data_IF_808268159551
#
_entry.id   IF_808268159551
#
_cell.length_a   1.000
_cell.length_b   1.000
_cell.length_c   1.000
_cell.angle_alpha   90.00
_cell.angle_beta   90.00
_cell.angle_gamma   90.00
#
_symmetry.space_group_name_H-M   'P 1'
#
loop_
_entity.id
_entity.type
_entity.pdbx_description
1 polymer ?
#
# COMPACT_ATOMS: atom_id res chain seq x y z
N UNK A 1 -2.07 57.15 49.51
CA UNK A 1 -0.33 57.73 50.32
C UNK A 1 -0.41 59.31 49.84
N UNK A 2 -1.34 60.83 49.39
CA UNK A 2 -1.54 60.94 51.02
C UNK A 2 -0.65 62.67 50.66
N UNK A 3 -2.06 63.43 50.73
CA UNK A 3 -1.72 65.03 51.02
C UNK A 3 -1.21 65.62 50.06
N UNK A 4 -1.29 67.12 49.82
CA UNK A 4 -1.67 68.08 51.11
C UNK A 4 -2.07 69.51 50.23
N UNK A 5 -2.82 70.04 50.77
CA UNK A 5 -3.51 71.35 50.73
C UNK A 5 -2.97 72.41 50.30
N UNK A 6 -3.50 73.85 49.28
CA UNK A 6 -3.17 74.72 49.10
C UNK A 6 -2.16 75.90 49.41
N UNK A 7 -2.00 76.64 48.89
CA UNK A 7 -1.44 77.81 49.38
C UNK A 7 -2.05 79.26 48.93
N UNK A 8 -2.25 80.56 49.40
CA UNK A 8 -3.31 81.63 49.20
C UNK A 8 -2.41 82.94 48.29
N UNK A 9 -3.30 83.19 48.23
CA UNK A 9 -3.13 85.16 47.72
C UNK A 9 -4.57 85.86 47.27
N UNK A 10 -4.05 86.96 48.46
CA UNK A 10 -5.22 87.91 49.03
C UNK A 10 -4.91 88.88 47.78
N UNK A 11 -5.89 89.90 48.02
CA UNK A 11 -5.77 90.93 47.56
C UNK A 11 -7.83 92.01 47.51
N UNK A 12 -7.65 93.09 47.98
CA UNK A 12 -8.89 93.69 48.36
C UNK A 12 -9.57 94.58 46.91
N UNK A 13 -10.50 94.56 47.14
CA UNK A 13 -10.76 95.60 46.20
C UNK A 13 -12.61 95.83 46.40
N UNK A 14 -13.02 96.62 46.87
CA UNK A 14 -14.87 97.46 47.17
C UNK A 14 -15.46 97.61 45.77
N UNK A 15 -16.99 97.45 46.40
CA UNK A 15 -18.33 98.03 46.22
C UNK A 15 -18.78 97.85 45.23
N UNK A 16 -19.91 98.24 45.83
CA UNK A 16 -21.61 97.65 45.23
C UNK A 16 -22.21 98.49 43.68
N UNK A 17 -22.84 98.12 42.53
CA UNK A 17 -23.70 98.50 42.08
C UNK A 17 -25.15 97.68 41.62
N UNK A 18 -25.68 98.46 41.88
CA UNK A 18 -27.07 97.58 42.11
C UNK A 18 -27.28 97.89 40.09
N UNK A 19 -27.14 96.44 39.79
CA UNK A 19 -27.96 97.06 37.95
C UNK A 19 -28.92 96.13 37.93
N UNK A 20 -30.38 96.67 37.73
CA UNK A 20 -30.73 95.89 37.22
C UNK A 20 -31.08 94.98 36.07
N UNK A 21 -31.04 93.73 36.32
CA UNK A 21 -31.17 92.37 35.32
C UNK A 21 -32.03 92.62 34.46
N UNK A 22 -32.10 93.28 33.54
CA UNK A 22 -33.30 93.05 32.34
C UNK A 22 -33.03 91.86 31.57
N UNK A 23 -33.85 90.65 31.79
CA UNK A 23 -33.87 89.48 31.40
C UNK A 23 -34.22 89.72 29.64
N UNK A 24 -33.20 89.84 28.95
CA UNK A 24 -33.53 89.65 27.73
C UNK A 24 -33.88 88.65 26.90
N UNK A 25 -34.66 87.93 26.57
CA UNK A 25 -35.10 86.58 26.03
C UNK A 25 -34.13 86.13 25.63
N UNK A 26 -33.01 84.90 26.16
CA UNK A 26 -32.03 84.51 25.89
C UNK A 26 -31.97 83.46 24.33
N UNK A 27 -33.46 83.56 23.97
CA UNK A 27 -33.39 82.60 22.29
C UNK A 27 -33.19 81.93 21.24
N UNK A 28 -32.49 83.56 21.09
CA UNK A 28 -31.79 83.72 20.09
C UNK A 28 -30.44 83.71 20.20
N UNK A 29 -29.35 83.68 20.89
CA UNK A 29 -27.74 83.31 21.69
C UNK A 29 -28.17 81.96 21.49
N UNK A 30 -29.12 81.49 22.15
CA UNK A 30 -28.89 79.73 22.94
C UNK A 30 -28.77 79.14 20.95
N UNK A 31 -29.72 79.17 19.87
CA UNK A 31 -29.73 79.15 18.63
C UNK A 31 -28.40 79.13 17.85
N UNK A 32 -28.14 80.15 18.15
CA UNK A 32 -26.48 80.87 17.75
C UNK A 32 -25.37 79.86 18.04
N UNK A 33 -25.00 80.03 19.83
CA UNK A 33 -24.13 79.10 20.31
C UNK A 33 -24.62 77.55 19.91
N UNK A 34 -25.45 77.13 19.72
CA UNK A 34 -25.83 75.87 19.15
C UNK A 34 -25.65 75.68 17.87
N UNK A 35 -25.22 75.88 16.95
CA UNK A 35 -24.84 76.34 15.59
C UNK A 35 -23.02 76.32 15.47
N UNK A 36 -22.79 77.59 16.26
CA UNK A 36 -21.41 77.86 16.82
C UNK A 36 -20.61 76.17 16.85
N UNK A 37 -21.01 75.55 18.19
CA UNK A 37 -20.87 74.42 18.65
C UNK A 37 -20.84 73.35 18.16
N UNK A 38 -22.17 72.90 16.70
CA UNK A 38 -22.29 72.52 16.20
C UNK A 38 -21.85 72.70 14.84
N UNK A 39 -21.16 73.50 14.78
CA UNK A 39 -19.87 73.34 13.38
C UNK A 39 -21.05 73.37 11.78
N UNK A 40 -21.56 73.81 11.12
CA UNK A 40 -22.42 74.53 10.36
C UNK A 40 -21.57 74.15 9.08
N UNK A 41 -21.33 72.83 8.57
CA UNK A 41 -20.13 71.92 7.70
C UNK A 41 -19.94 73.09 6.99
N UNK A 42 -18.72 73.67 6.04
CA UNK A 42 -18.38 74.70 5.43
C UNK A 42 -18.81 73.36 3.89
N UNK A 43 -19.28 73.60 3.12
CA UNK A 43 -19.61 72.60 2.04
C UNK A 43 -18.27 72.51 1.02
N UNK A 44 -17.17 71.18 2.25
CA UNK A 44 -16.46 70.39 1.04
C UNK A 44 -16.43 69.72 0.38
N UNK A 45 -16.47 69.64 -1.22
CA UNK A 45 -16.24 69.15 -1.76
C UNK A 45 -15.75 67.43 -1.58
N UNK A 46 -16.70 66.37 -0.91
CA UNK A 46 -16.82 65.03 -0.95
C UNK A 46 -15.70 64.53 -1.80
N UNK A 47 -14.87 63.57 -0.38
CA UNK A 47 -13.55 62.75 -1.10
C UNK A 47 -14.26 61.36 -1.85
N UNK A 48 -13.55 61.35 -3.21
CA UNK A 48 -13.90 60.37 -3.75
C UNK A 48 -13.11 58.59 -3.25
N UNK A 49 -14.37 57.47 -2.91
CA UNK A 49 -13.44 56.47 -2.66
C UNK A 49 -12.58 55.70 -3.70
N UNK A 50 -11.85 55.17 -2.84
CA UNK A 50 -10.68 54.74 -3.74
C UNK A 50 -10.90 53.60 -3.67
N UNK A 51 -11.97 52.59 -4.44
CA UNK A 51 -12.28 51.35 -4.58
C UNK A 51 -11.94 50.41 -5.44
N UNK A 52 -10.96 49.19 -5.91
CA UNK A 52 -10.82 48.39 -7.19
C UNK A 52 -11.85 47.51 -7.17
N UNK A 53 -12.77 47.05 -7.93
CA UNK A 53 -13.90 46.25 -8.09
C UNK A 53 -13.46 45.00 -8.54
N UNK A 54 -11.83 45.06 -9.38
CA UNK A 54 -11.89 43.89 -9.76
C UNK A 54 -10.86 43.17 -9.29
N UNK A 55 -10.24 43.52 -7.97
CA UNK A 55 -8.61 42.73 -7.42
C UNK A 55 -9.56 41.81 -6.73
N UNK A 56 -10.47 41.61 -6.23
CA UNK A 56 -11.43 40.49 -5.50
C UNK A 56 -11.56 39.49 -6.63
N UNK A 57 -12.26 40.55 -7.27
CA UNK A 57 -12.93 39.18 -9.21
C UNK A 57 -11.84 38.69 -9.29
N UNK A 58 -10.84 39.11 -9.77
CA UNK A 58 -9.75 38.68 -10.27
C UNK A 58 -8.49 37.63 -9.75
N UNK A 59 -8.54 37.91 -8.39
CA UNK A 59 -7.85 36.61 -7.06
C UNK A 59 -9.28 35.59 -7.33
N UNK A 60 -10.50 35.82 -7.39
CA UNK A 60 -11.37 34.60 -7.34
C UNK A 60 -11.00 33.41 -8.55
N UNK A 61 -11.32 34.42 -9.73
CA UNK A 61 -11.38 33.76 -10.72
C UNK A 61 -9.98 33.05 -11.06
N UNK A 62 -9.34 33.30 -10.19
CA UNK A 62 -7.56 32.87 -10.17
C UNK A 62 -7.38 31.14 -9.48
N UNK A 63 -8.33 31.78 -8.22
CA UNK A 63 -8.01 30.85 -7.54
C UNK A 63 -8.95 29.16 -7.79
N UNK A 64 -8.34 28.17 -8.01
CA UNK A 64 -8.59 26.80 -8.05
C UNK A 64 -8.42 26.22 -6.78
N UNK A 65 -7.88 26.39 -5.86
CA UNK A 65 -8.41 25.30 -4.64
C UNK A 65 -8.80 26.04 -3.60
N UNK A 66 -9.49 25.57 -2.53
CA UNK A 66 -10.29 26.03 -1.46
C UNK A 66 -9.52 27.10 -0.84
N UNK A 67 -8.25 26.74 -0.31
CA UNK A 67 -7.40 27.63 0.58
C UNK A 67 -6.78 29.05 -0.36
N UNK A 68 -7.06 29.20 -1.66
CA UNK A 68 -6.43 30.21 -2.89
C UNK A 68 -8.18 31.11 -2.61
N UNK A 69 -9.18 30.29 -2.34
CA UNK A 69 -10.44 31.40 -2.56
C UNK A 69 -10.93 31.89 -1.12
N UNK A 70 -10.44 31.33 -0.04
CA UNK A 70 -10.48 31.39 1.17
C UNK A 70 -9.71 32.74 1.39
N UNK A 71 -8.13 32.86 0.75
CA UNK A 71 -7.61 33.83 1.15
C UNK A 71 -8.15 35.11 0.59
N UNK A 72 -8.99 35.44 -0.61
CA UNK A 72 -9.62 35.99 -1.38
C UNK A 72 -10.81 36.69 -0.45
N UNK A 73 -11.54 35.51 0.18
CA UNK A 73 -12.69 35.86 0.98
C UNK A 73 -12.48 36.81 2.25
N UNK A 74 -11.18 36.76 2.62
CA UNK A 74 -10.62 37.51 3.49
C UNK A 74 -10.38 38.64 3.21
N UNK A 75 -9.49 38.88 1.98
CA UNK A 75 -9.45 40.18 1.58
C UNK A 75 -11.06 40.69 0.81
N UNK A 76 -11.80 40.11 0.40
CA UNK A 76 -13.30 41.14 0.04
C UNK A 76 -13.63 41.00 2.18
N UNK A 77 -13.66 40.67 2.70
CA UNK A 77 -14.33 41.01 3.76
C UNK A 77 -13.18 42.13 3.76
N UNK A 78 -12.36 41.95 4.20
CA UNK A 78 -11.13 43.35 4.64
C UNK A 78 -11.10 44.39 3.85
N UNK A 79 -11.42 44.65 2.84
CA UNK A 79 -12.41 45.62 1.53
C UNK A 79 -13.44 45.97 1.72
N UNK A 80 -14.57 45.00 2.67
CA UNK A 80 -16.08 45.82 3.29
C UNK A 80 -15.67 46.34 4.14
N UNK A 81 -14.87 45.97 5.33
CA UNK A 81 -14.85 46.51 6.56
C UNK A 81 -14.23 47.84 6.34
N UNK A 82 -12.81 48.31 5.10
CA UNK A 82 -13.01 49.19 4.74
C UNK A 82 -13.90 50.37 4.45
N UNK A 83 -14.47 50.05 3.52
CA UNK A 83 -15.85 50.98 3.16
C UNK A 83 -16.79 51.21 4.20
N UNK A 84 -17.27 49.97 5.18
CA UNK A 84 -18.14 50.45 5.95
C UNK A 84 -17.23 51.79 6.74
N UNK A 85 -15.96 51.79 7.47
CA UNK A 85 -15.86 52.47 8.01
C UNK A 85 -15.49 54.07 7.46
N UNK A 86 -15.35 53.96 6.06
CA UNK A 86 -15.19 55.09 5.06
C UNK A 86 -16.64 55.63 5.48
N UNK A 87 -17.73 54.72 5.24
CA UNK A 87 -19.47 54.92 5.27
C UNK A 87 -19.93 56.07 6.39
N UNK A 88 -19.13 55.19 7.72
CA UNK A 88 -19.20 55.87 9.01
C UNK A 88 -18.13 57.29 8.98
N UNK A 89 -17.62 57.56 8.54
CA UNK A 89 -17.18 58.98 8.54
C UNK A 89 -17.77 59.98 7.88
N UNK A 90 -18.77 59.97 7.19
CA UNK A 90 -19.48 61.03 6.36
C UNK A 90 -19.00 61.45 5.39
N UNK A 91 -17.63 61.47 4.83
CA UNK A 91 -16.61 62.61 4.30
C UNK A 91 -16.81 62.46 2.45
N UNK A 92 -17.61 60.85 2.44
CA UNK A 92 -17.45 60.43 1.43
C UNK A 92 -18.87 60.49 0.27
N UNK A 93 -18.78 60.51 -0.82
CA UNK A 93 -20.22 60.60 -1.44
C UNK A 93 -20.72 59.12 -1.19
N UNK A 94 -22.26 59.69 -0.46
CA UNK A 94 -23.13 58.91 -0.05
C UNK A 94 -23.55 57.90 -1.23
N UNK A 95 -24.04 58.27 -2.26
CA UNK A 95 -24.06 57.56 -3.34
C UNK A 95 -22.48 56.13 -3.73
N UNK A 96 -21.65 56.63 -3.85
CA UNK A 96 -20.47 56.02 -4.35
C UNK A 96 -20.09 55.52 -3.39
N UNK A 97 -19.93 55.77 -1.85
CA UNK A 97 -20.08 54.67 -0.57
C UNK A 97 -21.20 53.39 -1.34
N UNK A 98 -22.27 54.03 -0.75
CA UNK A 98 -23.01 52.80 -0.72
C UNK A 98 -22.93 51.75 -1.77
N UNK A 99 -22.69 52.03 -2.68
CA UNK A 99 -22.77 51.60 -4.46
C UNK A 99 -21.30 50.44 -4.20
N UNK A 100 -20.24 50.77 -4.00
CA UNK A 100 -18.93 49.95 -3.47
C UNK A 100 -19.69 48.98 -2.60
N UNK A 101 -19.79 49.43 -0.97
CA UNK A 101 -20.40 48.47 0.13
C UNK A 101 -21.39 47.60 -0.41
N UNK A 102 -22.23 47.88 -1.65
CA UNK A 102 -23.12 46.75 -1.74
C UNK A 102 -22.27 45.81 -2.85
N UNK A 103 -21.28 46.24 -3.76
CA UNK A 103 -20.84 45.27 -4.52
C UNK A 103 -19.36 44.66 -3.76
N UNK A 104 -18.75 45.31 -3.05
CA UNK A 104 -17.76 44.52 -1.91
C UNK A 104 -19.17 43.11 -1.24
N UNK A 105 -19.96 43.46 -0.59
CA UNK A 105 -20.96 42.39 -0.08
C UNK A 105 -21.08 41.38 -1.04
N UNK A 106 -21.86 41.92 -2.44
CA UNK A 106 -21.96 40.47 -3.43
C UNK A 106 -20.69 39.79 -3.06
N UNK A 107 -19.28 40.53 -3.61
CA UNK A 107 -18.29 40.15 -3.67
C UNK A 107 -18.13 39.07 -2.38
N UNK A 108 -18.13 39.67 -1.44
CA UNK A 108 -17.90 38.17 -0.09
C UNK A 108 -18.78 36.96 -0.32
N UNK A 109 -20.28 37.18 -1.00
CA UNK A 109 -21.25 36.09 -0.86
C UNK A 109 -20.51 35.49 -1.95
N UNK A 110 -20.34 35.75 -3.10
CA UNK A 110 -19.33 35.21 -4.32
C UNK A 110 -18.17 34.21 -3.91
N UNK A 111 -17.16 34.85 -3.22
CA UNK A 111 -16.11 34.25 -2.18
C UNK A 111 -16.85 33.28 -1.38
N UNK A 112 -17.41 33.27 -0.73
CA UNK A 112 -17.93 32.18 0.49
C UNK A 112 -18.29 31.12 -0.79
N UNK A 113 -19.49 31.26 -1.81
CA UNK A 113 -19.64 30.13 -2.59
C UNK A 113 -18.81 29.49 -3.28
N UNK A 114 -18.15 29.94 -3.87
CA UNK A 114 -16.54 29.58 -4.28
C UNK A 114 -15.62 28.76 -3.29
N UNK A 115 -15.51 29.15 -2.21
CA UNK A 115 -14.41 27.97 -1.36
C UNK A 115 -15.70 27.05 -0.74
N UNK A 116 -16.74 26.97 -0.31
CA UNK A 116 -17.75 26.08 -0.65
C UNK A 116 -17.64 25.08 -1.66
N UNK A 117 -17.86 25.59 -2.44
CA UNK A 117 -17.80 24.97 -4.19
C UNK A 117 -16.50 23.89 -3.95
N UNK A 118 -15.09 24.96 -3.83
CA UNK A 118 -13.87 24.18 -4.62
C UNK A 118 -14.03 23.16 -3.41
N UNK A 119 -14.28 23.55 -1.83
CA UNK A 119 -13.98 22.18 -0.84
C UNK A 119 -15.23 21.21 -1.03
N UNK A 120 -16.24 21.25 -1.57
CA UNK A 120 -17.11 20.13 -2.43
C UNK A 120 -16.51 19.25 -3.11
N UNK A 121 -15.83 20.07 -4.45
CA UNK A 121 -15.32 19.24 -5.46
C UNK A 121 -14.35 18.43 -4.75
N UNK A 122 -13.03 19.28 -4.53
CA UNK A 122 -12.10 18.47 -3.48
C UNK A 122 -12.45 16.99 -3.11
N UNK A 123 -13.65 17.11 -2.18
CA UNK A 123 -13.89 15.87 -1.34
C UNK A 123 -14.22 15.24 -2.16
N UNK A 124 -15.10 15.17 -3.04
CA UNK A 124 -15.77 14.61 -4.36
C UNK A 124 -14.72 13.88 -5.04
N UNK A 125 -13.60 14.39 -5.79
CA UNK A 125 -12.58 14.40 -6.70
C UNK A 125 -11.62 13.56 -5.68
N UNK A 126 -12.00 13.70 -4.40
CA UNK A 126 -11.01 12.91 -3.25
C UNK A 126 -11.49 11.22 -3.13
N UNK A 127 -12.77 11.49 -3.37
CA UNK A 127 -13.80 10.36 -3.34
C UNK A 127 -13.43 9.49 -4.43
N UNK A 128 -13.60 9.89 -5.27
CA UNK A 128 -13.41 9.28 -6.69
C UNK A 128 -11.98 8.61 -6.73
N UNK A 129 -11.20 9.39 -6.85
CA UNK A 129 -9.64 8.88 -6.90
C UNK A 129 -9.32 7.69 -6.15
N UNK A 130 -9.67 7.84 -4.61
CA UNK A 130 -9.72 6.78 -3.40
C UNK A 130 -10.88 5.73 -3.91
N UNK A 131 -11.54 5.88 -4.70
CA UNK A 131 -12.53 4.56 -5.00
C UNK A 131 -11.98 3.87 -6.19
N UNK A 132 -11.46 4.65 -7.07
CA UNK A 132 -10.60 3.95 -8.31
C UNK A 132 -9.41 3.45 -7.80
N UNK A 133 -8.66 4.37 -6.98
CA UNK A 133 -7.41 3.10 -6.54
C UNK A 133 -7.91 1.65 -5.88
N UNK A 134 -8.78 1.98 -5.12
CA UNK A 134 -9.14 0.85 -4.56
C UNK A 134 -9.65 -0.63 -5.95
N UNK A 135 -10.49 -0.05 -6.37
CA UNK A 135 -11.04 -1.24 -7.38
C UNK A 135 -9.51 -1.63 -8.25
N UNK A 136 -8.67 -0.35 -8.80
CA UNK A 136 -8.09 -0.96 -9.25
C UNK A 136 -6.73 -1.64 -8.36
N UNK A 137 -6.58 -1.70 -7.11
CA UNK A 137 -5.75 -2.99 -6.27
C UNK A 137 -6.53 -4.24 -6.41
N UNK A 138 -8.25 -3.67 -5.97
CA UNK A 138 -8.66 -5.34 -6.15
C UNK A 138 -8.39 -5.93 -7.65
N UNK A 139 -8.80 -5.61 -8.97
CA UNK A 139 -8.53 -5.83 -10.08
C UNK A 139 -7.26 -6.61 -10.17
N UNK A 140 -6.40 -5.78 -9.36
CA UNK A 140 -4.89 -6.69 -9.64
C UNK A 140 -4.46 -7.47 -9.27
N UNK A 141 -5.01 -7.20 -7.83
CA UNK A 141 -4.74 -8.83 -6.97
C UNK A 141 -5.81 -9.80 -7.63
N UNK A 142 -6.92 -9.75 -8.01
CA UNK A 142 -7.77 -11.10 -8.14
C UNK A 142 -6.91 -11.49 -9.41
N UNK A 143 -6.41 -10.62 -10.55
CA UNK A 143 -5.64 -11.26 -11.68
C UNK A 143 -4.47 -11.66 -11.18
N UNK A 144 -3.58 -11.35 -10.08
CA UNK A 144 -2.37 -11.86 -9.79
C UNK A 144 -2.80 -13.52 -9.05
N UNK A 145 -4.10 -13.56 -8.39
CA UNK A 145 -4.42 -14.58 -7.97
C UNK A 145 -4.62 -15.78 -9.08
N UNK A 146 -5.52 -15.38 -9.59
CA UNK A 146 -5.64 -16.37 -10.68
C UNK A 146 -4.77 -17.03 -11.93
N UNK A 147 -3.86 -15.53 -11.96
CA UNK A 147 -2.28 -16.01 -12.64
C UNK A 147 -2.16 -17.08 -12.10
N UNK A 148 -1.30 -17.24 -10.67
CA UNK A 148 -0.81 -17.79 -10.08
C UNK A 148 -1.89 -19.25 -9.15
N UNK A 149 -3.07 -19.48 -9.26
CA UNK A 149 -4.01 -20.50 -9.44
C UNK A 149 -3.69 -21.47 -10.85
N UNK A 150 -3.94 -20.94 -12.14
CA UNK A 150 -3.62 -21.55 -12.89
C UNK A 150 -2.07 -22.09 -13.58
N UNK A 151 -1.16 -21.08 -13.28
CA UNK A 151 -0.04 -21.97 -13.21
C UNK A 151 0.57 -22.99 -12.15
N UNK A 152 -0.12 -23.09 -10.89
CA UNK A 152 -0.18 -24.47 -10.23
C UNK A 152 -1.08 -25.58 -10.51
N UNK A 153 -2.19 -25.24 -11.25
CA UNK A 153 -3.20 -26.20 -11.65
C UNK A 153 -2.34 -27.11 -13.17
N UNK A 154 -1.63 -25.92 -13.90
CA UNK A 154 -1.16 -26.55 -15.20
C UNK A 154 0.46 -27.25 -14.45
N UNK A 155 1.05 -27.06 -13.38
CA UNK A 155 2.48 -27.34 -12.77
C UNK A 155 2.12 -28.51 -12.59
N UNK A 156 0.75 -29.00 -11.69
CA UNK A 156 0.50 -30.29 -11.11
C UNK A 156 0.12 -31.49 -11.84
N UNK A 157 -0.64 -30.58 -13.23
CA UNK A 157 -0.94 -31.35 -14.50
C UNK A 157 0.22 -32.85 -15.38
N UNK A 158 1.16 -31.48 -15.45
CA UNK A 158 2.55 -31.71 -15.70
C UNK A 158 2.73 -32.76 -15.01
N UNK A 159 3.17 -32.64 -13.67
CA UNK A 159 3.82 -33.76 -12.68
C UNK A 159 3.16 -34.91 -12.78
N UNK A 160 1.48 -35.17 -12.78
CA UNK A 160 0.65 -35.87 -12.47
C UNK A 160 0.93 -37.05 -14.12
N UNK A 161 1.28 -36.51 -15.53
CA UNK A 161 1.14 -37.07 -16.14
C UNK A 161 2.66 -37.40 -16.57
N UNK A 162 3.74 -37.05 -16.29
CA UNK A 162 4.88 -37.34 -16.14
C UNK A 162 5.04 -38.59 -15.38
N UNK A 163 4.70 -38.54 -13.85
CA UNK A 163 4.13 -39.55 -13.52
C UNK A 163 3.97 -41.04 -13.98
N UNK A 164 2.95 -40.70 -14.63
CA UNK A 164 2.22 -41.61 -15.38
C UNK A 164 2.51 -42.30 -16.49
N UNK A 165 3.47 -41.44 -16.98
CA UNK A 165 4.80 -42.24 -18.68
C UNK A 165 5.61 -42.59 -17.86
N UNK A 166 6.30 -42.75 -16.88
CA UNK A 166 6.71 -43.17 -16.07
C UNK A 166 6.89 -44.27 -15.36
N UNK A 167 5.32 -44.69 -14.91
CA UNK A 167 4.82 -45.95 -14.60
C UNK A 167 4.41 -46.55 -15.57
N UNK A 168 3.94 -46.07 -16.83
CA UNK A 168 3.83 -46.65 -18.37
C UNK A 168 4.75 -47.28 -18.35
N UNK A 169 5.79 -47.14 -18.79
CA UNK A 169 7.48 -47.16 -18.86
C UNK A 169 7.96 -48.41 -18.17
N UNK A 170 7.73 -48.27 -16.81
CA UNK A 170 8.47 -48.72 -15.57
C UNK A 170 7.74 -50.58 -15.93
N UNK A 171 6.26 -50.50 -16.21
CA UNK A 171 5.33 -51.47 -16.60
C UNK A 171 5.66 -52.37 -17.44
N UNK A 172 5.59 -51.79 -18.66
CA UNK A 172 6.46 -52.30 -20.07
C UNK A 172 7.56 -52.82 -19.71
N UNK A 173 8.40 -52.65 -19.33
CA UNK A 173 9.92 -52.54 -18.92
C UNK A 173 9.67 -54.31 -18.22
N UNK A 174 9.14 -54.40 -16.97
CA UNK A 174 8.61 -55.76 -15.87
C UNK A 174 8.37 -56.78 -17.08
N UNK A 175 6.66 -56.44 -18.14
CA UNK A 175 6.12 -56.82 -18.97
C UNK A 175 7.49 -57.97 -20.04
N UNK A 176 8.27 -57.33 -20.41
CA UNK A 176 9.17 -57.39 -21.06
C UNK A 176 10.08 -58.50 -20.52
N UNK A 177 10.78 -58.08 -19.37
CA UNK A 177 11.41 -58.82 -18.38
C UNK A 177 10.92 -60.33 -17.90
N UNK A 178 9.24 -60.40 -17.91
CA UNK A 178 8.63 -61.37 -17.17
C UNK A 178 8.55 -62.59 -18.76
N UNK A 179 7.90 -61.96 -19.76
CA UNK A 179 7.77 -62.76 -21.02
C UNK A 179 9.28 -63.61 -21.36
N UNK A 180 10.82 -62.93 -21.08
CA UNK A 180 12.03 -63.24 -21.28
C UNK A 180 12.36 -64.42 -20.45
N UNK A 181 11.59 -64.29 -18.92
CA UNK A 181 11.72 -65.56 -17.95
C UNK A 181 11.07 -66.12 -18.45
N UNK A 182 9.46 -66.22 -18.75
CA UNK A 182 8.01 -67.12 -19.17
C UNK A 182 9.20 -68.15 -20.51
N UNK A 183 10.20 -67.48 -21.35
CA UNK A 183 10.55 -68.22 -22.32
C UNK A 183 11.41 -68.94 -21.91
N UNK A 184 12.58 -68.52 -21.01
CA UNK A 184 13.57 -69.17 -20.43
C UNK A 184 13.45 -70.67 -19.35
N UNK A 185 12.10 -70.19 -18.93
CA UNK A 185 11.15 -71.61 -18.18
C UNK A 185 10.83 -72.48 -18.99
N UNK A 186 9.89 -72.07 -20.39
CA UNK A 186 9.31 -73.28 -21.01
C UNK A 186 10.64 -74.00 -22.11
N UNK A 187 11.97 -73.15 -22.18
CA UNK A 187 12.95 -73.67 -22.83
C UNK A 187 13.44 -75.04 -21.97
N UNK A 188 13.59 -74.50 -20.36
CA UNK A 188 14.28 -75.27 -19.75
C UNK A 188 13.35 -76.60 -19.96
N UNK A 189 12.18 -76.02 -19.42
CA UNK A 189 11.11 -77.33 -19.34
C UNK A 189 10.64 -78.63 -20.46
N UNK A 190 10.90 -77.70 -21.92
CA UNK A 190 11.49 -78.66 -23.26
C UNK A 190 12.76 -79.49 -23.25
N UNK A 191 13.92 -79.19 -22.54
CA UNK A 191 14.63 -79.75 -22.41
C UNK A 191 14.63 -80.44 -21.15
N UNK A 192 14.35 -80.06 -20.07
CA UNK A 192 14.23 -81.73 -19.11
C UNK A 192 13.23 -82.39 -19.45
N UNK A 193 12.28 -82.54 -20.11
CA UNK A 193 11.13 -83.23 -20.99
C UNK A 193 11.75 -84.41 -21.59
N UNK A 194 13.08 -83.48 -22.57
CA UNK A 194 13.73 -84.10 -23.78
C UNK A 194 15.08 -85.26 -22.48
N UNK A 195 15.32 -84.68 -21.90
CA UNK A 195 16.37 -85.55 -20.90
C UNK A 195 15.48 -86.55 -20.05
N UNK A 196 14.36 -86.29 -19.51
CA UNK A 196 13.57 -87.34 -19.22
C UNK A 196 13.20 -88.43 -19.52
N UNK A 197 12.69 -88.22 -21.02
CA UNK A 197 12.89 -88.74 -22.01
C UNK A 197 14.15 -90.10 -22.78
N UNK A 198 14.92 -89.44 -22.48
CA UNK A 198 16.41 -89.89 -22.82
C UNK A 198 16.44 -91.02 -21.31
N UNK A 199 16.45 -90.14 -20.09
CA UNK A 199 16.91 -90.96 -18.99
C UNK A 199 15.86 -92.30 -18.96
N UNK A 200 14.38 -92.51 -18.99
CA UNK A 200 13.31 -92.83 -19.22
C UNK A 200 13.86 -94.25 -20.01
N UNK A 201 14.51 -94.12 -21.20
CA UNK A 201 14.38 -94.87 -22.48
C UNK A 201 15.72 -96.09 -22.25
N UNK A 202 16.90 -95.00 -21.32
CA UNK A 202 18.10 -95.72 -21.19
C UNK A 202 17.65 -96.84 -19.87
N UNK A 203 16.22 -96.18 -18.84
CA UNK A 203 16.34 -97.13 -18.10
C UNK A 203 14.93 -98.60 -18.55
N UNK A 204 14.73 -97.91 -19.51
CA UNK A 204 13.76 -99.54 -19.98
C UNK A 204 14.41 -100.03 -20.89
N UNK A 205 15.67 -99.58 -21.70
CA UNK A 205 16.15 -100.67 -22.15
C UNK A 205 17.31 -100.92 -21.14
N UNK A 206 17.36 -100.91 -20.27
CA UNK A 206 18.36 -101.44 -18.95
C UNK A 206 17.50 -102.59 -17.94
N UNK A 207 16.24 -102.67 -18.27
CA UNK A 207 15.24 -103.24 -17.22
C UNK A 207 14.63 -104.62 -18.25
N UNK A 208 15.86 -105.50 -18.78
CA UNK A 208 16.02 -106.81 -19.15
C UNK A 208 16.73 -107.32 -18.56
N UNK A 209 17.80 -107.01 -17.41
CA UNK A 209 19.10 -108.09 -16.48
C UNK A 209 18.83 -106.84 -14.92
N UNK A 210 18.51 -107.42 -14.11
CA UNK A 210 18.44 -108.14 -12.83
C UNK A 210 18.62 -106.88 -12.31
N UNK A 211 18.04 -105.95 -11.77
CA UNK A 211 17.88 -105.30 -10.37
C UNK A 211 17.26 -105.68 -9.61
N UNK A 212 17.84 -106.08 -7.98
CA UNK A 212 17.18 -106.58 -6.91
C UNK A 212 16.75 -105.24 -5.96
N UNK A 213 15.91 -105.07 -5.29
CA UNK A 213 14.85 -104.15 -4.37
C UNK A 213 15.58 -104.16 -3.04
N UNK A 214 16.91 -103.49 -2.91
CA UNK A 214 17.24 -103.17 -1.93
C UNK A 214 18.38 -102.18 -1.99
N UNK A 215 17.89 -100.81 -1.96
CA UNK A 215 18.52 -99.59 -1.56
C UNK A 215 17.50 -98.50 -1.29
N UNK A 216 17.06 -98.42 0.43
CA UNK A 216 16.54 -97.49 0.47
C UNK A 216 16.98 -96.16 0.29
N UNK A 217 16.94 -95.35 -1.01
CA UNK A 217 16.40 -94.04 -0.66
C UNK A 217 15.57 -93.42 -1.19
N UNK A 218 13.88 -93.23 -0.55
CA UNK A 218 12.62 -92.11 -0.91
C UNK A 218 13.60 -90.60 -0.82
N UNK A 219 14.39 -90.31 -2.34
CA UNK A 219 14.56 -88.99 -2.79
C UNK A 219 12.99 -88.40 -2.59
N UNK A 220 12.59 -87.83 -1.52
CA UNK A 220 11.93 -86.98 -1.45
C UNK A 220 11.58 -85.71 -2.29
N UNK A 221 10.62 -85.99 -3.06
CA UNK A 221 10.67 -84.99 -3.89
C UNK A 221 9.29 -84.04 -3.37
N UNK A 222 9.17 -84.12 -1.98
CA UNK A 222 8.59 -82.87 -1.33
C UNK A 222 9.78 -81.86 -0.62
N UNK A 223 10.82 -82.09 -0.66
CA UNK A 223 11.76 -80.98 -0.01
C UNK A 223 12.40 -80.29 -1.48
N UNK A 224 12.70 -80.65 -2.41
CA UNK A 224 12.77 -79.82 -3.42
C UNK A 224 11.67 -78.86 -4.18
N UNK A 225 10.87 -79.08 -3.87
CA UNK A 225 9.31 -78.30 -4.09
C UNK A 225 9.46 -77.31 -2.97
N UNK A 226 9.93 -77.72 -1.50
CA UNK A 226 9.86 -76.69 -0.95
C UNK A 226 10.72 -75.29 -0.71
N UNK A 227 12.04 -75.36 -1.69
CA UNK A 227 13.21 -75.34 -1.55
C UNK A 227 13.44 -73.87 -2.57
N UNK A 228 11.92 -74.43 -3.92
CA UNK A 228 12.25 -73.87 -5.18
C UNK A 228 10.65 -72.74 -4.71
N UNK A 229 10.09 -73.42 -3.51
CA UNK A 229 8.76 -71.91 -3.33
C UNK A 229 9.72 -70.69 -2.29
N UNK A 230 10.93 -71.12 -1.16
CA UNK A 230 11.40 -69.96 -0.56
C UNK A 230 12.27 -69.55 -1.81
N UNK A 231 12.83 -69.85 -2.74
CA UNK A 231 13.69 -69.08 -3.81
C UNK A 231 12.75 -67.96 -4.42
N UNK A 232 11.78 -68.41 -4.88
CA UNK A 232 10.68 -67.49 -5.71
C UNK A 232 10.37 -66.62 -4.89
N UNK A 233 10.01 -66.83 -3.76
CA UNK A 233 9.93 -65.71 -2.60
C UNK A 233 11.10 -64.83 -2.22
N UNK A 234 12.27 -65.10 -2.01
CA UNK A 234 12.97 -64.66 -1.90
C UNK A 234 13.62 -63.55 -3.71
N UNK A 235 13.18 -64.31 -4.17
CA UNK A 235 13.76 -63.77 -5.47
C UNK A 235 12.65 -62.44 -5.80
N UNK A 236 11.53 -62.50 -4.84
CA UNK A 236 10.59 -61.42 -4.96
C UNK A 236 10.68 -60.46 -4.31
N UNK A 237 11.16 -60.92 -2.75
CA UNK A 237 12.04 -59.96 -1.64
C UNK A 237 12.92 -58.94 -1.99
N UNK A 238 13.87 -59.54 -2.56
CA UNK A 238 15.41 -58.82 -3.45
C UNK A 238 14.89 -58.10 -4.50
N UNK A 239 13.96 -58.56 -5.29
CA UNK A 239 13.10 -57.16 -6.18
C UNK A 239 12.83 -56.31 -6.15
N UNK A 240 11.87 -56.80 -5.00
CA UNK A 240 10.77 -55.29 -4.33
C UNK A 240 12.64 -55.10 -3.77
N UNK A 241 13.20 -54.98 -3.04
CA UNK A 241 14.33 -54.51 -2.23
C UNK A 241 15.25 -53.36 -3.20
N UNK A 242 15.35 -54.19 -4.31
CA UNK A 242 15.96 -52.72 -5.05
C UNK A 242 14.96 -52.00 -5.69
N UNK A 243 13.83 -52.32 -5.49
CA UNK A 243 12.99 -51.41 -6.35
C UNK A 243 13.10 -50.34 -5.68
N UNK A 244 12.67 -50.69 -4.11
CA UNK A 244 12.77 -49.25 -2.69
C UNK A 244 13.83 -48.82 -3.08
N UNK A 245 15.35 -49.19 -3.20
CA UNK A 245 16.92 -48.64 -3.01
C UNK A 245 16.78 -47.77 -4.48
N UNK A 246 16.23 -47.86 -5.07
CA UNK A 246 16.20 -46.89 -6.38
C UNK A 246 15.24 -45.42 -5.56
N UNK A 247 14.27 -45.56 -5.06
CA UNK A 247 13.58 -44.32 -4.52
C UNK A 247 14.66 -43.86 -3.52
N UNK A 248 16.18 -43.96 -3.13
CA UNK A 248 16.76 -43.50 -2.16
C UNK A 248 17.52 -43.02 -2.62
N UNK A 249 18.41 -43.26 -3.94
CA UNK A 249 19.46 -42.72 -4.49
C UNK A 249 18.90 -41.77 -5.82
N UNK A 250 17.58 -41.62 -6.09
CA UNK A 250 17.43 -40.01 -6.79
C UNK A 250 17.17 -39.04 -5.41
N UNK A 251 17.31 -38.44 -4.10
CA UNK A 251 16.78 -37.52 -3.98
C UNK A 251 18.00 -37.13 -2.60
N UNK A 252 19.41 -37.22 -3.28
CA UNK A 252 19.95 -36.91 -2.46
C UNK A 252 21.22 -36.45 -3.28
N UNK A 253 20.61 -35.52 -4.35
CA UNK A 253 21.79 -35.09 -5.51
C UNK A 253 20.93 -33.54 -5.77
N UNK A 254 19.56 -33.17 -5.08
CA UNK A 254 18.88 -32.25 -5.94
C UNK A 254 18.72 -31.04 -4.31
N UNK A 255 19.17 -31.22 -3.31
CA UNK A 255 18.84 -29.68 -2.06
C UNK A 255 20.31 -29.75 -1.61
N UNK A 256 20.80 -28.71 -1.88
CA UNK A 256 21.71 -28.29 -0.74
C UNK A 256 23.29 -27.58 -1.14
N UNK A 257 23.45 -26.25 -2.06
CA UNK A 257 24.42 -25.53 -2.62
C UNK A 257 24.05 -23.82 -1.71
N UNK A 258 24.41 -23.79 -0.08
CA UNK A 258 24.36 -22.66 0.38
C UNK A 258 24.52 -22.50 1.81
N UNK A 259 25.10 -21.56 2.28
CA UNK A 259 26.15 -21.58 2.62
C UNK A 259 26.71 -22.39 4.53
N UNK A 260 27.62 -22.68 4.46
CA UNK A 260 28.31 -22.82 5.91
C UNK A 260 28.04 -22.10 6.79
N UNK A 261 27.64 -22.58 8.10
CA UNK A 261 27.45 -22.09 9.03
C UNK A 261 28.55 -23.06 10.23
N UNK A 262 29.49 -21.89 11.09
CA UNK A 262 29.58 -22.13 12.37
C UNK A 262 30.57 -23.60 13.43
N UNK A 263 31.70 -23.01 14.00
CA UNK A 263 31.81 -22.59 15.25
C UNK A 263 32.93 -21.79 15.98
N UNK A 264 32.11 -20.90 16.60
CA UNK A 264 32.66 -20.49 18.18
C UNK A 264 33.92 -21.15 18.74
N UNK A 265 34.81 -20.07 19.30
CA UNK A 265 33.86 -19.35 20.86
C UNK A 265 35.33 -18.59 20.82
N UNK A 266 34.94 -17.48 21.55
CA UNK A 266 35.54 -16.97 22.91
C UNK A 266 34.76 -15.67 23.43
N UNK A 267 35.02 -15.51 24.74
CA UNK A 267 34.73 -14.69 25.62
C UNK A 267 34.56 -13.03 25.73
N UNK A 268 33.94 -11.84 25.84
CA UNK A 268 33.99 -10.60 26.56
C UNK A 268 33.01 -9.92 26.06
N UNK A 269 32.40 -8.92 26.84
CA UNK A 269 31.93 -7.54 27.12
C UNK A 269 32.74 -7.20 27.77
N UNK A 270 33.43 -6.17 28.02
CA UNK A 270 31.85 -4.93 27.96
C UNK A 270 32.87 -3.18 27.43
N UNK A 271 32.44 -2.66 27.19
CA UNK A 271 32.64 -0.97 27.26
C UNK A 271 33.26 -0.13 26.04
N UNK A 272 32.53 0.74 25.90
CA UNK A 272 33.33 1.84 24.39
C UNK A 272 32.05 2.70 23.86
N UNK A 273 31.83 3.80 24.41
CA UNK A 273 30.91 5.33 24.35
C UNK A 273 31.45 5.56 23.21
N UNK A 274 30.66 6.29 22.61
CA UNK A 274 30.68 7.88 21.70
C UNK A 274 30.60 7.96 20.31
N UNK A 275 29.43 8.56 19.63
CA UNK A 275 29.08 10.12 19.38
C UNK A 275 30.24 9.89 17.96
N UNK A 276 29.63 10.30 16.70
CA UNK A 276 29.61 12.16 16.13
C UNK A 276 28.89 11.31 14.31
N UNK A 277 28.57 12.34 13.70
CA UNK A 277 28.12 13.73 13.59
C UNK A 277 28.09 13.64 12.10
N UNK A 278 27.13 14.66 11.51
CA UNK A 278 26.91 15.41 10.88
C UNK A 278 27.16 14.75 9.13
N UNK A 279 25.67 15.42 7.96
CA UNK A 279 25.81 16.43 7.43
C UNK A 279 26.52 16.53 5.82
N UNK A 280 25.26 16.03 4.79
CA UNK A 280 26.18 16.96 3.61
C UNK A 280 24.84 16.80 2.86
N UNK A 281 24.51 18.15 2.52
CA UNK A 281 24.57 19.85 1.81
C UNK A 281 24.40 18.98 -0.24
N UNK A 282 23.47 20.19 -0.36
CA UNK A 282 22.89 20.07 -1.49
C UNK A 282 23.81 21.31 -2.41
N UNK A 283 23.11 20.61 -4.07
CA UNK A 283 23.66 21.72 -5.30
C UNK A 283 24.34 20.71 -5.57
N UNK A 284 24.28 20.76 -7.20
CA UNK A 284 24.77 21.25 -8.04
C UNK A 284 24.16 21.65 -9.50
N UNK A 285 23.67 22.27 -10.32
CA UNK A 285 22.88 22.15 -11.36
C UNK A 285 23.85 22.62 -12.79
N UNK A 286 23.55 22.52 -13.73
CA UNK A 286 24.28 22.65 -15.10
C UNK A 286 25.47 22.39 -15.48
N UNK A 287 25.75 21.52 -16.40
CA UNK A 287 26.15 22.11 -18.15
C UNK A 287 25.88 21.22 -18.91
N UNK A 288 25.01 22.14 -20.12
CA UNK A 288 25.26 21.27 -21.50
C UNK A 288 25.96 21.09 -22.53
N UNK A 289 26.27 20.56 -22.86
CA UNK A 289 26.47 20.49 -24.25
C UNK A 289 27.72 19.45 -24.96
N UNK A 290 27.46 18.67 -26.01
CA UNK A 290 28.43 18.35 -26.85
C UNK A 290 27.87 16.90 -26.94
N UNK A 291 26.80 16.34 -27.74
CA UNK A 291 26.96 15.67 -28.84
C UNK A 291 26.42 16.14 -30.33
N UNK A 292 27.19 16.43 -31.30
CA UNK A 292 27.14 16.75 -32.16
C UNK A 292 28.69 15.74 -32.57
#
# INVERSE_FOLDING_TARGET
>A
MGFSVNSAGSTSGAMAMAGTLTIKNANKDARARIDYVCGKSKSSTKKKVNYNYREVSNQLLRAKKPQGAANALTKAKSRLATLQRCAATGEYDSKEISAAVAHAKRMVECAQLKVRHLKQEEIENNKYKRENRADNMQKKGEIRRRAANKERELKEKIAIEEIQNVQKEKAKRVEIRQKRNNHRRQEQSKISEADMKYIKAQMENHNTSDISPDSGVIVSLSAESANLQMTEAQIKMQAQQDAELETDLTLTDAAGALPQGMSASYTGDPSGSASATRQGMTENINIIKCIL
#
